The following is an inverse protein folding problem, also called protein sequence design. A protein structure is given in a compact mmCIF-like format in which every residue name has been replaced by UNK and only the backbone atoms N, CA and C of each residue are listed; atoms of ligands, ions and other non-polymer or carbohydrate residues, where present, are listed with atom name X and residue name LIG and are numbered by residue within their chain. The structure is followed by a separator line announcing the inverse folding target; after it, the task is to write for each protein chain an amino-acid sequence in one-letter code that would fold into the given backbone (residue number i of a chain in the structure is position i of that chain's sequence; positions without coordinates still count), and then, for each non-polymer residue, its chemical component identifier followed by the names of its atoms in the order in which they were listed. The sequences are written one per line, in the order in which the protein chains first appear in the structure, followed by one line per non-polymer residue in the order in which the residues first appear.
data_IF_474000763563
#
_entry.id   IF_474000763563
#
_cell.length_a   1.000
_cell.length_b   1.000
_cell.length_c   1.000
_cell.angle_alpha   90.00
_cell.angle_beta   90.00
_cell.angle_gamma   90.00
#
_symmetry.space_group_name_H-M   'P 1'
#
loop_
_entity.id
_entity.type
_entity.pdbx_description
1 polymer ?
#
# COMPACT_ATOMS: atom_id res chain seq x y z
N UNK A 1 13.42 30.52 6.86
CA UNK A 1 14.10 28.86 6.62
C UNK A 1 13.04 28.43 6.33
N UNK A 2 12.59 27.84 4.74
CA UNK A 2 12.23 27.07 4.20
C UNK A 2 11.87 25.60 4.80
N UNK A 3 11.25 25.14 6.04
CA UNK A 3 11.04 23.92 6.41
C UNK A 3 11.25 23.06 5.37
N UNK A 4 12.00 21.77 5.56
CA UNK A 4 12.38 20.66 5.12
C UNK A 4 11.22 20.73 4.36
N UNK A 5 10.92 20.25 2.76
CA UNK A 5 10.17 19.25 2.34
C UNK A 5 10.00 17.80 3.13
N UNK A 6 8.69 17.56 3.00
CA UNK A 6 8.36 15.83 3.58
C UNK A 6 8.71 15.02 2.45
N UNK A 7 9.24 13.68 3.08
CA UNK A 7 9.78 13.02 2.50
C UNK A 7 8.83 12.37 2.11
N UNK A 8 8.85 11.34 1.21
CA UNK A 8 7.96 10.53 -0.10
C UNK A 8 7.29 9.32 0.54
N UNK A 9 7.75 8.89 2.31
CA UNK A 9 7.36 8.38 3.05
C UNK A 9 6.13 9.16 3.74
N UNK A 10 5.98 10.36 4.14
CA UNK A 10 5.08 10.42 4.93
C UNK A 10 3.76 11.32 4.21
N UNK A 11 4.43 11.15 2.85
CA UNK A 11 3.19 11.72 1.44
C UNK A 11 2.33 10.07 1.24
N UNK A 12 3.59 9.05 1.11
CA UNK A 12 3.00 7.75 1.34
C UNK A 12 2.11 7.21 2.73
N UNK A 13 2.00 7.47 3.46
CA UNK A 13 1.59 7.63 4.75
C UNK A 13 0.08 8.10 4.66
N UNK A 14 0.41 9.09 4.52
CA UNK A 14 -0.84 10.36 4.51
C UNK A 14 -2.27 9.24 3.62
N UNK A 15 -1.38 8.93 2.13
CA UNK A 15 -2.23 8.33 0.78
C UNK A 15 -2.80 7.08 1.61
N UNK A 16 -2.29 6.13 2.48
CA UNK A 16 -2.46 4.83 2.63
C UNK A 16 -3.39 5.08 4.38
N UNK A 17 -4.05 6.44 4.91
CA UNK A 17 -4.01 6.09 5.56
C UNK A 17 -3.98 6.29 7.20
N UNK A 18 -2.26 6.30 6.94
CA UNK A 18 -1.36 5.93 8.04
C UNK A 18 -0.87 7.03 8.90
N UNK A 19 -1.31 8.06 8.44
CA UNK A 19 -1.09 9.36 9.11
C UNK A 19 -2.05 9.82 10.17
N UNK A 20 -1.25 9.87 11.29
CA UNK A 20 -1.57 10.79 12.65
C UNK A 20 -2.45 11.78 11.80
N UNK A 21 -3.70 12.67 12.75
CA UNK A 21 -4.37 13.91 12.60
C UNK A 21 -2.92 15.53 12.48
N UNK A 22 -2.37 14.91 13.83
CA UNK A 22 -0.99 15.92 13.72
C UNK A 22 0.09 15.97 12.41
N UNK A 23 0.01 14.88 12.36
CA UNK A 23 1.25 15.07 10.89
C UNK A 23 0.29 15.34 9.30
N UNK A 24 -1.27 14.80 9.16
CA UNK A 24 -2.13 14.84 8.54
C UNK A 24 -2.12 16.91 8.46
N UNK A 25 -2.52 17.63 9.53
CA UNK A 25 -2.52 18.81 9.44
C UNK A 25 -0.89 19.77 8.74
N UNK A 26 0.14 19.31 9.51
CA UNK A 26 1.28 19.47 8.79
C UNK A 26 1.80 19.53 7.33
N UNK A 27 1.10 18.21 7.20
CA UNK A 27 1.72 17.91 5.04
C UNK A 27 0.52 18.66 4.42
N UNK A 28 -0.95 18.72 5.03
CA UNK A 28 -1.71 19.58 4.14
C UNK A 28 -0.90 21.26 4.01
N UNK A 29 -0.71 21.93 5.87
CA UNK A 29 -0.13 22.84 5.94
C UNK A 29 1.00 22.99 4.56
N UNK A 30 1.88 22.62 4.65
CA UNK A 30 3.08 22.38 3.43
C UNK A 30 2.18 22.23 1.73
N UNK A 31 1.57 21.17 2.12
CA UNK A 31 0.95 21.21 0.74
C UNK A 31 0.77 22.73 0.09
N UNK A 32 -0.09 23.45 0.55
CA UNK A 32 -0.46 24.60 0.40
C UNK A 32 0.78 25.74 -0.26
N UNK A 33 1.95 25.49 0.32
CA UNK A 33 3.11 26.21 0.05
C UNK A 33 4.11 26.10 -1.16
N UNK A 34 4.09 24.47 -1.34
CA UNK A 34 4.80 23.66 -1.80
C UNK A 34 4.70 22.96 -3.23
N UNK A 35 4.72 23.79 -4.20
CA UNK A 35 4.10 22.87 -6.02
C UNK A 35 5.05 21.55 -5.84
N UNK A 36 6.33 21.37 -5.85
CA UNK A 36 6.91 20.44 -6.32
C UNK A 36 5.83 19.08 -5.17
N UNK A 37 5.99 19.35 -3.68
CA UNK A 37 5.18 18.51 -3.14
C UNK A 37 3.92 17.95 -3.25
N UNK A 38 3.09 19.37 -3.87
CA UNK A 38 1.80 18.88 -4.45
C UNK A 38 1.85 18.18 -5.47
N UNK A 39 2.60 18.22 -6.65
CA UNK A 39 3.04 17.53 -7.82
C UNK A 39 3.50 15.98 -7.32
N UNK A 40 4.19 15.31 -6.51
CA UNK A 40 4.42 14.25 -6.02
C UNK A 40 3.62 13.68 -5.34
N UNK A 41 2.19 14.52 -4.99
CA UNK A 41 1.04 13.97 -4.20
C UNK A 41 -0.22 13.55 -5.44
N UNK A 42 0.08 14.30 -6.49
CA UNK A 42 -0.76 13.81 -7.58
C UNK A 42 -0.68 12.97 -8.16
N UNK A 43 0.96 12.74 -8.37
CA UNK A 43 1.79 11.60 -8.98
C UNK A 43 1.43 10.56 -8.72
N UNK A 44 2.15 10.12 -7.23
CA UNK A 44 1.33 9.21 -6.24
C UNK A 44 -0.27 8.92 -6.17
N UNK A 45 -1.26 9.62 -6.32
CA UNK A 45 -2.58 9.62 -6.43
C UNK A 45 -2.78 8.76 -7.51
N UNK A 46 -2.05 9.27 -8.58
CA UNK A 46 -2.64 8.81 -9.99
C UNK A 46 -1.81 7.62 -10.46
N UNK A 47 -0.47 7.08 -9.83
CA UNK A 47 -0.22 5.61 -9.47
C UNK A 47 -1.35 4.95 -8.85
N UNK A 48 -1.73 5.37 -7.60
CA UNK A 48 -2.46 4.48 -6.71
C UNK A 48 -4.12 4.02 -7.17
N UNK A 49 -4.45 5.11 -7.60
CA UNK A 49 -5.93 5.07 -8.87
C UNK A 49 -5.97 3.70 -10.10
N UNK A 50 -4.28 4.05 -10.75
CA UNK A 50 -3.97 2.79 -11.75
C UNK A 50 -3.81 1.31 -11.15
N UNK A 51 -3.18 1.44 -10.20
CA UNK A 51 -3.13 -0.05 -8.94
C UNK A 51 -4.30 -0.33 -8.97
N UNK A 52 -5.52 0.23 -8.38
CA UNK A 52 -6.52 -0.19 -8.13
C UNK A 52 -7.38 -0.52 -8.93
N UNK A 53 -7.23 -0.17 -10.60
CA UNK A 53 -8.02 -0.60 -11.58
C UNK A 53 -7.25 -1.61 -12.05
N UNK A 54 -6.54 -2.40 -11.84
CA UNK A 54 -6.04 -3.11 -12.31
C UNK A 54 -7.15 -4.57 -11.88
N UNK A 55 -7.26 -5.22 -13.13
CA UNK A 55 -7.94 -6.26 -12.74
C UNK A 55 -7.68 -7.39 -12.32
N UNK A 56 -9.15 -8.20 -11.21
CA UNK A 56 -8.90 -8.98 -10.01
C UNK A 56 -8.28 -10.09 -10.81
N UNK A 57 -6.75 -10.73 -10.77
CA UNK A 57 -6.49 -11.67 -11.14
C UNK A 57 -6.90 -12.95 -10.43
N UNK A 58 -7.34 -13.79 -11.41
CA UNK A 58 -7.68 -15.53 -10.65
C UNK A 58 -6.80 -16.53 -11.08
N UNK A 59 -6.70 -17.45 -10.35
CA UNK A 59 -5.89 -18.65 -10.63
C UNK A 59 -6.18 -19.35 -11.50
N UNK A 60 -7.83 -19.49 -12.02
CA UNK A 60 -7.52 -20.27 -12.85
C UNK A 60 -8.37 -21.61 -12.53
N UNK A 61 -8.48 -22.07 -11.16
CA UNK A 61 -8.34 -23.55 -10.42
C UNK A 61 -8.37 -22.98 -8.72
N UNK A 62 -9.23 -23.76 -8.12
CA UNK A 62 -9.26 -24.10 -6.61
C UNK A 62 -8.22 -24.20 -5.63
N UNK A 63 -7.38 -23.60 -5.25
CA UNK A 63 -6.36 -23.11 -4.78
C UNK A 63 -6.24 -23.98 -3.56
N UNK A 64 -7.92 -24.08 -2.69
CA UNK A 64 -7.80 -25.08 -1.59
C UNK A 64 -7.27 -26.32 -1.94
N UNK A 65 -8.23 -26.71 -2.66
CA UNK A 65 -7.83 -28.20 -3.16
C UNK A 65 -6.07 -28.32 -3.11
N UNK A 66 -5.43 -28.08 -4.07
CA UNK A 66 -4.02 -27.68 -3.97
C UNK A 66 -3.68 -27.88 -2.52
N UNK A 67 -3.82 -26.98 -1.46
CA UNK A 67 -2.98 -26.77 -0.18
C UNK A 67 -3.91 -27.86 0.54
N UNK A 68 -4.90 -28.39 0.51
CA UNK A 68 -5.36 -29.68 1.44
C UNK A 68 -4.66 -30.81 0.91
N UNK A 69 -4.64 -31.21 -0.57
CA UNK A 69 -3.48 -32.42 -1.33
C UNK A 69 -1.90 -32.40 -0.69
N UNK A 70 -1.27 -30.57 -0.80
CA UNK A 70 0.13 -30.77 -0.06
C UNK A 70 0.48 -30.69 1.43
N UNK A 71 -1.04 -30.27 2.43
CA UNK A 71 -0.98 -30.27 3.96
C UNK A 71 -1.22 -31.89 4.42
N UNK A 72 -1.65 -32.69 3.44
CA UNK A 72 -2.39 -34.30 3.67
C UNK A 72 -0.68 -35.04 3.63
N UNK A 73 -0.04 -34.53 2.36
CA UNK A 73 1.05 -35.15 1.94
C UNK A 73 2.59 -34.87 3.09
N UNK A 74 2.41 -33.86 3.50
CA UNK A 74 3.01 -33.50 4.66
C UNK A 74 2.99 -33.58 6.08
N UNK A 75 1.43 -34.46 6.19
CA UNK A 75 1.35 -34.94 7.52
C UNK A 75 2.11 -36.24 7.72
N UNK A 76 2.93 -35.88 8.83
CA UNK A 76 3.69 -36.80 9.61
C UNK A 76 3.00 -38.41 9.95
N UNK A 77 3.59 -39.38 9.23
CA UNK A 77 3.31 -40.86 9.24
C UNK A 77 3.29 -41.14 10.69
N UNK A 78 2.19 -41.47 11.41
CA UNK A 78 2.87 -41.46 12.72
C UNK A 78 2.70 -43.43 12.80
N UNK A 79 4.59 -43.71 13.03
CA UNK A 79 4.79 -44.56 14.03
C UNK A 79 4.05 -45.29 14.57
N UNK A 80 3.40 -46.24 14.35
CA UNK A 80 2.99 -47.03 16.18
C UNK A 80 4.52 -47.90 16.80
#
# INVERSE_FOLDING_TARGET
MPESCPKTLEISAFLDEQSSPAERARLDAHLAHCAQCATMLADLRGLRAALRALPDETLGYDLSEVIRGRLAAAAPTRAA
#
